data_IF_208006878113
#
_entry.id   IF_208006878113
#
_cell.length_a   1.000
_cell.length_b   1.000
_cell.length_c   1.000
_cell.angle_alpha   90.00
_cell.angle_beta   90.00
_cell.angle_gamma   90.00
#
_symmetry.space_group_name_H-M   'P 1'
#
loop_
_entity.id
_entity.type
_entity.pdbx_description
1 polymer ?
#
# COMPACT_ATOMS: atom_id res chain seq x y z
N UNK A 1 12.91 5.90 15.17
CA UNK A 1 12.51 4.52 14.44
C UNK A 1 12.65 4.09 13.20
N UNK A 2 13.84 3.69 12.26
CA UNK A 2 13.94 3.47 11.12
C UNK A 2 12.37 2.76 10.60
N UNK A 3 11.85 3.71 8.94
CA UNK A 3 10.70 2.42 8.34
C UNK A 3 11.05 1.39 8.30
N UNK A 4 9.95 0.92 8.14
CA UNK A 4 9.77 -0.94 7.86
C UNK A 4 10.32 -1.26 6.34
N UNK A 5 11.48 -1.78 5.57
CA UNK A 5 11.61 -1.98 3.93
C UNK A 5 11.29 -2.93 3.63
N UNK A 6 10.55 -3.34 2.82
CA UNK A 6 10.09 -4.30 1.97
C UNK A 6 11.04 -4.23 0.46
N UNK A 7 11.60 -5.15 0.31
CA UNK A 7 12.52 -5.09 -0.42
C UNK A 7 12.35 -6.58 -1.37
N UNK A 8 12.86 -6.47 -2.70
CA UNK A 8 12.43 -7.33 -3.71
C UNK A 8 13.51 -7.92 -4.25
N UNK A 9 13.80 -8.97 -4.36
CA UNK A 9 14.48 -9.15 -5.15
C UNK A 9 14.49 -10.85 -5.30
N UNK A 10 15.02 -11.71 -6.64
CA UNK A 10 14.81 -12.98 -7.02
C UNK A 10 16.02 -13.25 -6.39
N UNK A 11 17.21 -12.74 -6.37
CA UNK A 11 18.21 -13.06 -5.57
C UNK A 11 18.94 -12.42 -3.84
N UNK A 12 18.99 -13.41 -3.02
CA UNK A 12 18.84 -12.87 -1.58
C UNK A 12 20.09 -12.27 -1.33
N UNK A 13 20.62 -10.66 -2.25
CA UNK A 13 21.28 -10.03 -1.95
C UNK A 13 20.81 -9.06 -1.42
N UNK A 14 21.38 -8.11 -0.14
CA UNK A 14 20.57 -7.23 0.23
C UNK A 14 20.38 -5.69 0.01
N UNK A 15 22.19 -5.64 -0.61
CA UNK A 15 22.98 -4.78 -1.33
C UNK A 15 22.58 -4.47 -2.58
N UNK A 16 21.85 -5.42 -3.24
CA UNK A 16 21.82 -5.33 -4.55
C UNK A 16 20.26 -5.27 -5.30
N UNK A 17 19.56 -5.85 -3.94
CA UNK A 17 17.83 -5.40 -4.03
C UNK A 17 17.34 -4.45 -5.49
N UNK A 18 16.98 -5.24 -5.93
CA UNK A 18 16.76 -4.50 -7.38
C UNK A 18 15.49 -3.07 -7.12
N UNK A 19 14.98 -3.45 -6.16
CA UNK A 19 13.56 -2.31 -5.97
C UNK A 19 13.43 -2.58 -4.32
N UNK A 20 13.82 -1.15 -3.45
CA UNK A 20 13.67 -0.91 -2.23
C UNK A 20 11.74 -0.18 -1.84
N UNK A 21 11.26 -0.55 -1.45
CA UNK A 21 9.80 0.70 -1.30
C UNK A 21 9.89 0.44 0.09
N UNK A 22 9.55 1.24 0.75
CA UNK A 22 8.56 1.80 2.02
C UNK A 22 7.36 2.31 1.98
N UNK A 23 6.22 0.91 1.96
CA UNK A 23 4.78 1.61 2.34
C UNK A 23 4.22 2.11 3.60
N UNK A 24 3.61 3.10 3.50
CA UNK A 24 3.03 3.78 4.89
C UNK A 24 3.27 2.91 5.74
N UNK A 25 1.89 1.60 5.48
CA UNK A 25 1.89 0.50 6.16
C UNK A 25 1.48 -0.95 5.41
N UNK A 26 1.86 -1.99 5.80
CA UNK A 26 2.00 -3.52 5.03
C UNK A 26 1.28 -3.82 6.16
N UNK A 27 1.37 -4.98 5.66
CA UNK A 27 0.77 -5.96 6.59
C UNK A 27 0.75 -7.61 5.43
N UNK A 28 1.81 -8.70 6.02
CA UNK A 28 2.86 -9.26 5.83
C UNK A 28 2.20 -11.01 6.71
N UNK A 29 1.51 -11.94 6.16
CA UNK A 29 0.71 -12.67 6.82
C UNK A 29 1.83 -14.02 7.32
N UNK A 30 2.89 -14.09 6.12
CA UNK A 30 3.97 -15.07 6.57
C UNK A 30 5.12 -14.57 7.44
N UNK A 31 4.92 -14.79 8.61
CA UNK A 31 6.04 -14.11 9.92
C UNK A 31 7.71 -14.80 8.97
N UNK A 32 7.60 -15.84 8.01
CA UNK A 32 9.52 -16.18 7.50
C UNK A 32 9.69 -15.05 6.88
N UNK A 33 9.12 -14.62 5.73
CA UNK A 33 9.27 -13.59 5.39
C UNK A 33 10.52 -12.55 5.83
N UNK A 34 9.73 -12.37 7.03
CA UNK A 34 10.40 -10.87 7.56
C UNK A 34 11.51 -11.42 8.51
N UNK A 35 12.87 -10.64 8.01
CA UNK A 35 14.46 -10.64 8.28
C UNK A 35 14.19 -9.48 9.20
N UNK A 36 15.24 -9.39 9.71
CA UNK A 36 15.65 -8.49 10.77
C UNK A 36 16.12 -7.08 10.11
N UNK A 37 15.82 -7.16 8.94
CA UNK A 37 16.05 -5.93 7.90
C UNK A 37 15.10 -5.25 7.39
N UNK A 38 13.65 -6.09 7.74
CA UNK A 38 12.45 -6.02 6.60
C UNK A 38 11.98 -7.00 6.14
N UNK A 39 11.12 -6.89 5.08
CA UNK A 39 10.43 -8.14 4.59
C UNK A 39 11.26 -8.39 3.20
N UNK A 40 11.63 -9.65 2.74
CA UNK A 40 12.31 -9.60 1.41
C UNK A 40 11.67 -10.38 0.02
N UNK A 41 10.16 -10.41 0.52
CA UNK A 41 9.07 -10.67 0.19
C UNK A 41 7.92 -9.72 -0.35
N UNK A 42 6.82 -9.77 -1.03
CA UNK A 42 5.75 -8.64 -1.19
C UNK A 42 4.83 -8.84 0.15
N UNK A 43 4.50 -7.80 0.19
CA UNK A 43 2.87 -7.76 1.75
C UNK A 43 2.01 -8.25 0.61
N UNK A 44 0.85 -9.11 1.79
CA UNK A 44 -0.36 -9.19 1.59
C UNK A 44 -0.68 -8.01 1.08
N UNK A 45 -0.93 -6.92 2.26
CA UNK A 45 -1.88 -5.52 1.76
C UNK A 45 -0.47 -4.54 1.89
N UNK A 46 -0.34 -3.62 0.99
CA UNK A 46 -0.29 -2.18 0.92
C UNK A 46 -0.71 -1.43 0.86
N UNK A 47 -0.60 -0.31 1.55
CA UNK A 47 -0.81 1.07 1.73
C UNK A 47 -0.24 2.19 1.14
N UNK A 48 -0.57 2.85 0.76
CA UNK A 48 -0.25 4.81 0.81
C UNK A 48 -0.46 5.47 0.63
N UNK A 49 -0.50 6.84 1.72
CA UNK A 49 -0.80 7.51 2.02
C UNK A 49 -0.33 8.88 1.05
N UNK A 50 -0.98 9.83 -0.13
CA UNK A 50 -0.66 10.62 -1.06
C UNK A 50 -0.28 11.42 -0.14
N UNK A 51 0.90 12.45 -0.41
CA UNK A 51 2.01 13.66 -0.37
C UNK A 51 1.20 14.43 -1.28
N UNK A 52 0.61 15.75 -1.01
CA UNK A 52 0.53 16.94 -2.04
C UNK A 52 1.49 17.19 -2.83
N UNK A 53 2.90 17.07 -2.65
CA UNK A 53 4.37 17.21 -3.50
C UNK A 53 4.52 16.27 -4.52
N UNK A 54 4.38 14.83 -4.59
CA UNK A 54 4.76 14.34 -5.29
C UNK A 54 3.22 13.43 -6.37
N UNK A 55 2.12 13.53 -5.29
CA UNK A 55 1.54 12.92 -5.70
C UNK A 55 1.08 11.79 -6.95
N UNK A 56 0.98 12.73 -8.19
CA UNK A 56 0.78 11.89 -9.40
C UNK A 56 2.59 11.03 -10.19
N UNK A 57 3.12 11.37 -9.83
CA UNK A 57 4.13 10.23 -10.36
C UNK A 57 4.34 9.06 -9.19
N UNK A 58 4.66 9.58 -7.80
CA UNK A 58 5.06 8.59 -7.08
C UNK A 58 3.99 7.38 -7.14
N UNK A 59 2.43 7.59 -7.25
CA UNK A 59 1.05 7.14 -7.69
C UNK A 59 1.44 5.88 -8.77
N UNK A 60 1.94 6.49 -9.89
CA UNK A 60 2.11 5.58 -11.13
C UNK A 60 3.24 4.50 -10.89
N UNK A 61 4.18 4.96 -10.47
CA UNK A 61 5.32 4.46 -10.02
C UNK A 61 5.57 3.06 -8.63
N UNK A 62 4.67 3.44 -7.93
CA UNK A 62 4.42 2.59 -6.27
C UNK A 62 3.21 1.59 -7.26
N UNK A 63 2.51 1.84 -8.09
CA UNK A 63 1.41 1.22 -8.41
C UNK A 63 1.55 0.20 -9.61
N UNK A 64 2.60 0.32 -10.69
CA UNK A 64 3.19 -0.42 -11.73
C UNK A 64 4.34 -1.88 -10.59
N UNK A 65 4.94 -0.81 -9.49
CA UNK A 65 5.82 -1.72 -9.23
C UNK A 65 5.10 -2.60 -7.90
N UNK A 66 4.21 -2.41 -7.25
CA UNK A 66 3.47 -3.58 -6.55
C UNK A 66 2.32 -4.25 -7.41
N UNK A 67 2.36 -3.65 -8.57
CA UNK A 67 1.60 -4.66 -9.65
C UNK A 67 2.54 -6.10 -9.89
N UNK A 68 3.59 -5.54 -10.49
CA UNK A 68 4.89 -6.34 -10.89
C UNK A 68 5.50 -7.74 -9.77
N UNK A 69 5.47 -6.83 -8.60
CA UNK A 69 6.00 -7.69 -7.53
C UNK A 69 4.81 -8.65 -6.28
N UNK A 70 3.51 -8.21 -7.26
CA UNK A 70 2.40 -8.89 -6.74
C UNK A 70 1.88 -9.10 -5.70
N UNK A 71 1.77 -7.88 -4.91
CA UNK A 71 1.21 -7.55 -3.90
C UNK A 71 -0.42 -7.76 -4.13
N UNK A 72 -1.23 -8.04 -3.09
CA UNK A 72 -2.74 -8.85 -3.19
C UNK A 72 -3.36 -7.83 -3.39
N UNK A 73 -3.22 -7.19 -2.32
CA UNK A 73 -4.16 -5.86 -1.99
C UNK A 73 -3.81 -4.73 -1.65
N UNK A 74 -3.96 -3.47 -2.49
CA UNK A 74 -2.93 -2.13 -2.65
C UNK A 74 -3.86 -1.22 -3.06
N UNK A 75 -3.91 -0.62 -1.38
CA UNK A 75 -4.51 0.85 -1.45
C UNK A 75 -4.25 2.18 -1.11
N UNK A 76 -4.62 3.20 -2.11
CA UNK A 76 -3.95 4.33 -1.61
C UNK A 76 -5.01 5.51 -1.01
N UNK A 77 -4.45 6.14 -0.29
CA UNK A 77 -5.60 6.54 0.42
C UNK A 77 -5.04 8.45 0.02
N UNK A 78 -6.09 8.99 -0.29
CA UNK A 78 -5.56 10.48 -1.04
C UNK A 78 -6.54 11.56 0.20
N UNK A 79 -5.27 12.49 1.07
CA UNK A 79 -5.99 12.96 1.93
C UNK A 79 -6.87 14.15 1.46
N UNK A 80 -6.05 14.70 0.40
CA UNK A 80 -6.95 15.77 -0.13
C UNK A 80 -7.96 15.70 -0.42
N UNK A 81 -8.19 14.40 -1.54
CA UNK A 81 -9.64 14.12 -2.01
C UNK A 81 -10.65 13.39 -0.75
N UNK A 82 -10.17 13.27 -0.03
CA UNK A 82 -10.61 12.35 0.81
C UNK A 82 -11.36 11.04 0.23
N UNK A 83 -10.25 10.54 -0.07
CA UNK A 83 -10.62 8.89 -0.77
C UNK A 83 -9.80 7.89 -0.69
N UNK A 84 -10.49 6.55 -0.59
CA UNK A 84 -9.56 5.21 -1.16
C UNK A 84 -10.00 5.01 -1.80
N UNK A 85 -8.80 4.06 -2.78
CA UNK A 85 -8.68 3.60 -3.74
C UNK A 85 -8.30 2.44 -3.51
N UNK A 86 -8.93 1.28 -3.93
CA UNK A 86 -8.53 -0.29 -3.51
C UNK A 86 -8.37 -0.86 -4.57
N UNK A 87 -7.11 -1.16 -5.07
CA UNK A 87 -6.76 -1.91 -6.49
C UNK A 87 -6.72 -3.76 -5.42
N UNK A 88 -6.74 -4.47 -7.04
CA UNK A 88 -6.78 -5.90 -6.33
C UNK A 88 -5.91 -6.73 -7.44
N UNK A 89 -5.32 -7.65 -7.34
CA UNK A 89 -4.04 -8.16 -8.66
C UNK A 89 -5.11 -9.00 -8.81
N UNK A 90 -4.89 -9.48 -10.18
CA UNK A 90 -5.92 -10.49 -11.17
C UNK A 90 -4.74 -10.99 -11.76
N UNK A 91 -5.32 -12.06 -12.91
CA UNK A 91 -4.50 -12.50 -13.73
C UNK A 91 -3.81 -12.05 -14.49
N UNK A 92 -4.15 -10.47 -14.67
CA UNK A 92 -3.09 -9.39 -15.53
C UNK A 92 -3.00 -8.38 -15.11
N UNK A 93 -2.29 -8.39 -13.70
CA UNK A 93 -1.58 -7.43 -13.10
C UNK A 93 -3.17 -6.79 -12.23
N UNK A 94 -3.33 -5.62 -11.99
CA UNK A 94 -4.40 -4.88 -11.29
C UNK A 94 -5.47 -4.76 -11.24
N UNK A 95 -6.28 -4.62 -11.09
CA UNK A 95 -8.19 -4.19 -11.21
C UNK A 95 -8.36 -2.98 -10.38
N UNK A 96 -8.72 -1.63 -9.94
CA UNK A 96 -9.49 -1.03 -9.55
C UNK A 96 -10.64 -1.70 -8.93
N UNK A 97 -10.54 -2.14 -7.66
CA UNK A 97 -11.91 -2.82 -6.81
C UNK A 97 -13.07 -1.91 -6.87
N UNK A 98 -12.55 -0.74 -6.29
CA UNK A 98 -13.42 -0.34 -5.00
C UNK A 98 -13.08 1.41 -5.03
N UNK A 99 -13.42 2.52 -4.85
CA UNK A 99 -13.43 3.56 -4.33
C UNK A 99 -14.02 4.29 -3.15
N UNK A 100 -13.74 4.81 -1.98
CA UNK A 100 -14.26 4.67 -0.63
C UNK A 100 -14.07 6.66 -0.47
N UNK A 101 -15.31 6.77 0.03
CA UNK A 101 -15.13 8.36 0.46
C UNK A 101 -15.09 8.66 2.34
N UNK A 102 -14.98 9.68 2.58
CA UNK A 102 -14.88 9.97 3.79
C UNK A 102 -16.24 9.10 4.64
N UNK A 103 -17.12 8.95 4.24
CA UNK A 103 -18.19 8.48 4.73
C UNK A 103 -18.43 7.15 4.63
N UNK A 104 -17.76 6.20 3.96
CA UNK A 104 -17.61 4.96 3.70
C UNK A 104 -17.21 4.16 4.85
N UNK A 105 -17.48 2.93 5.06
CA UNK A 105 -17.10 1.91 5.49
C UNK A 105 -16.23 1.08 4.87
N UNK A 106 -14.94 1.18 4.64
CA UNK A 106 -14.14 0.03 3.92
C UNK A 106 -13.75 -1.09 4.34
N UNK A 107 -14.21 -2.50 3.45
CA UNK A 107 -13.43 -3.63 3.98
C UNK A 107 -12.50 -4.13 3.37
N UNK A 108 -11.97 -4.81 3.54
CA UNK A 108 -10.64 -5.61 2.78
C UNK A 108 -11.03 -6.63 2.13
N UNK A 109 -11.45 -7.13 0.71
CA UNK A 109 -11.32 -8.17 0.39
C UNK A 109 -10.91 -9.31 0.75
N UNK A 110 -9.05 -8.98 0.72
CA UNK A 110 -8.47 -9.93 1.09
C UNK A 110 -8.38 -10.57 2.96
N UNK A 111 -9.37 -9.85 3.62
CA UNK A 111 -9.12 -9.90 5.01
C UNK A 111 -10.67 -8.89 5.39
N UNK A 112 -11.22 -10.31 5.36
CA UNK A 112 -12.99 -9.76 5.48
C UNK A 112 -13.41 -9.45 6.71
N UNK A 113 -12.70 -9.59 8.07
CA UNK A 113 -12.15 -9.10 9.31
C UNK A 113 -11.77 -7.62 9.76
N UNK A 114 -11.00 -7.13 8.38
CA UNK A 114 -10.11 -5.47 8.30
C UNK A 114 -11.16 -4.35 8.07
N UNK A 115 -11.99 -4.32 9.11
CA UNK A 115 -13.32 -3.46 8.44
C UNK A 115 -12.48 -2.07 8.95
N UNK A 116 -12.48 -0.54 8.37
CA UNK A 116 -12.40 0.30 8.29
C UNK A 116 -13.20 1.39 8.40
N UNK A 117 -13.93 2.29 9.41
CA UNK A 117 -14.70 3.90 9.19
C UNK A 117 -13.89 4.89 8.72
N UNK A 118 -14.17 5.02 7.50
CA UNK A 118 -13.18 6.34 7.13
C UNK A 118 -13.92 8.00 8.07
N UNK A 119 -15.15 7.68 8.22
CA UNK A 119 -15.50 9.03 8.89
C UNK A 119 -14.59 9.73 9.81
N UNK A 120 -13.68 8.72 10.57
CA UNK A 120 -12.63 9.73 11.67
C UNK A 120 -11.40 9.72 11.34
N UNK A 121 -11.12 8.80 9.80
CA UNK A 121 -9.29 9.11 9.80
C UNK A 121 -9.35 10.01 8.92
N UNK A 122 -10.19 11.41 8.30
CA UNK A 122 -10.04 12.05 7.66
C UNK A 122 -10.21 13.62 8.16
N UNK A 123 -10.41 13.22 9.92
CA UNK A 123 -10.88 14.27 10.63
C UNK A 123 -10.10 15.70 11.33
N UNK A 124 -8.91 15.53 11.10
CA UNK A 124 -7.77 16.52 12.03
C UNK A 124 -6.95 16.44 10.29
N UNK A 125 -7.53 16.53 9.08
CA UNK A 125 -6.71 16.66 8.05
C UNK A 125 -6.43 18.42 7.58
N UNK A 126 -6.71 19.12 8.07
CA UNK A 126 -6.50 20.78 7.50
C UNK A 126 -5.79 20.93 5.99
N UNK A 127 -6.76 21.09 5.38
CA UNK A 127 -6.44 21.13 3.66
C UNK A 127 -5.71 22.62 3.59
N UNK A 128 -4.28 22.39 3.05
CA UNK A 128 -3.43 23.60 3.20
C UNK A 128 -3.72 23.85 1.36
N UNK A 129 -4.71 24.83 1.76
CA UNK A 129 -4.96 26.00 0.49
C UNK A 129 -3.94 26.71 -0.15
#
# INVERSE_FOLDING_TARGET
MAPFDVRLDEQADYEQAKHVVQPDISVICDKSKIGNQGCDDPPDLAVEVLSSSTALKDRNDKYKLYEQLGVKEYWIVDPLHRTVEVYGRVEKGYEKRSVFGEGDVLVSFLFADLTVSLAGIFQNIEGEG
#
